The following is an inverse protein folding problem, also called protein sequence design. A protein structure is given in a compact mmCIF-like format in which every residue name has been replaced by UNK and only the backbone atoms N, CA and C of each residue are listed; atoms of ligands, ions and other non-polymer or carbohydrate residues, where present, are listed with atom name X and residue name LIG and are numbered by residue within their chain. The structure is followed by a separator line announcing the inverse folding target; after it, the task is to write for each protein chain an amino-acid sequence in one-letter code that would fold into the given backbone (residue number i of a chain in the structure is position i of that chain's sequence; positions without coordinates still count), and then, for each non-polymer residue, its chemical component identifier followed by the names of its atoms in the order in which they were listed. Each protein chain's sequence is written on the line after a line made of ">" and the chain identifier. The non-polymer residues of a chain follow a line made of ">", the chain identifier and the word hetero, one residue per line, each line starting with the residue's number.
data_IF_358827815452
#
_entry.id   IF_358827815452
#
_cell.length_a   1.000
_cell.length_b   1.000
_cell.length_c   1.000
_cell.angle_alpha   90.00
_cell.angle_beta   90.00
_cell.angle_gamma   90.00
#
_symmetry.space_group_name_H-M   'P 1'
#
loop_
_entity.id
_entity.type
_entity.pdbx_description
1 polymer ?
#
# COMPACT_ATOMS: atom_id res chain seq x y z
N UNK A 1 1.19 -23.59 -34.19
CA UNK A 1 1.61 -24.88 -33.33
C UNK A 1 2.32 -24.37 -31.53
N UNK A 2 0.76 -24.71 -31.04
CA UNK A 2 0.67 -24.15 -29.68
C UNK A 2 1.58 -24.75 -28.75
N UNK A 3 2.75 -23.58 -28.27
CA UNK A 3 3.33 -23.74 -27.48
C UNK A 3 2.75 -24.79 -26.11
N UNK A 4 2.71 -26.25 -25.78
CA UNK A 4 2.77 -26.82 -24.78
C UNK A 4 2.77 -26.07 -23.65
N UNK A 5 1.95 -25.67 -22.79
CA UNK A 5 2.69 -25.06 -21.28
C UNK A 5 2.59 -26.29 -20.36
N UNK A 6 4.24 -26.16 -19.98
CA UNK A 6 4.21 -27.26 -19.14
C UNK A 6 3.88 -26.25 -17.26
N UNK A 7 3.45 -27.15 -16.61
CA UNK A 7 2.71 -27.03 -15.51
C UNK A 7 3.62 -27.71 -14.32
N UNK A 8 3.89 -26.66 -13.09
CA UNK A 8 4.62 -27.17 -11.84
C UNK A 8 3.13 -27.88 -11.31
N UNK A 9 3.17 -28.66 -10.15
CA UNK A 9 2.73 -29.24 -8.87
C UNK A 9 3.09 -28.00 -7.61
N UNK A 10 2.11 -27.27 -6.95
CA UNK A 10 2.72 -26.81 -6.31
C UNK A 10 1.27 -26.42 -4.74
N UNK A 11 1.67 -26.09 -3.98
CA UNK A 11 1.03 -26.42 -2.27
C UNK A 11 -0.42 -25.44 -2.83
N UNK A 12 -0.30 -24.36 -4.27
CA UNK A 12 -1.22 -23.77 -4.30
C UNK A 12 -2.28 -23.86 -5.71
N UNK A 13 -1.92 -25.15 -6.06
CA UNK A 13 -2.13 -25.66 -7.29
C UNK A 13 -1.13 -25.68 -8.53
N UNK A 14 -1.60 -25.73 -9.74
CA UNK A 14 -0.99 -25.58 -10.67
C UNK A 14 -0.38 -24.42 -11.12
N UNK A 15 0.93 -24.16 -11.39
CA UNK A 15 1.39 -23.09 -11.88
C UNK A 15 1.94 -23.48 -12.90
N UNK A 16 2.05 -22.43 -13.92
CA UNK A 16 3.77 -22.68 -15.22
C UNK A 16 4.69 -23.10 -14.68
N UNK A 17 5.60 -23.98 -15.27
CA UNK A 17 6.59 -24.03 -14.73
C UNK A 17 7.67 -23.00 -14.63
N UNK A 18 7.80 -21.90 -15.13
CA UNK A 18 8.63 -20.50 -15.53
C UNK A 18 7.94 -19.58 -14.77
N UNK A 19 7.33 -19.91 -13.93
CA UNK A 19 6.47 -18.91 -12.38
C UNK A 19 7.01 -19.71 -11.26
N UNK A 20 7.48 -18.93 -10.28
CA UNK A 20 8.27 -19.31 -8.96
C UNK A 20 7.25 -18.41 -8.07
N UNK A 21 6.80 -19.26 -7.39
CA UNK A 21 5.96 -18.96 -6.12
C UNK A 21 6.69 -18.29 -4.99
N UNK A 22 6.39 -17.26 -4.34
CA UNK A 22 6.96 -16.64 -2.94
C UNK A 22 6.12 -15.87 -2.61
N UNK A 23 6.31 -15.63 -1.26
CA UNK A 23 5.98 -14.20 -0.15
C UNK A 23 6.04 -13.12 -0.71
N UNK A 24 5.15 -12.31 -0.46
CA UNK A 24 5.56 -11.07 -0.71
C UNK A 24 6.45 -10.06 -0.48
N UNK A 25 6.79 -10.71 1.15
CA UNK A 25 7.79 -10.42 2.04
C UNK A 25 9.19 -10.79 1.14
N UNK A 26 9.08 -11.95 0.40
CA UNK A 26 11.13 -12.69 -0.05
C UNK A 26 10.62 -11.40 -1.35
N UNK A 27 10.24 -10.31 -1.71
CA UNK A 27 10.04 -10.12 -3.17
C UNK A 27 10.15 -8.08 -2.58
N UNK A 28 9.84 -8.04 -1.77
CA UNK A 28 9.51 -6.24 -1.07
C UNK A 28 9.62 -6.59 0.45
N UNK A 29 9.54 -5.25 0.66
CA UNK A 29 9.65 -4.65 2.27
C UNK A 29 8.20 -4.52 2.45
N UNK A 30 7.83 -4.69 3.75
CA UNK A 30 6.19 -4.43 3.51
C UNK A 30 6.46 -3.61 5.03
N UNK A 31 5.93 -1.79 4.76
CA UNK A 31 5.82 -1.22 5.72
C UNK A 31 4.14 -0.88 6.40
N UNK A 32 4.46 -1.16 7.82
CA UNK A 32 3.11 -0.68 8.13
C UNK A 32 2.99 1.28 8.52
N UNK A 33 2.22 1.23 8.16
CA UNK A 33 1.60 2.77 8.70
C UNK A 33 1.12 3.00 10.70
N UNK A 34 1.75 4.50 10.38
CA UNK A 34 1.59 4.19 12.19
C UNK A 34 1.28 5.83 12.21
N UNK A 35 0.48 5.80 12.94
CA UNK A 35 -0.03 7.51 13.39
C UNK A 35 0.29 7.95 13.66
N UNK A 36 0.20 9.70 13.20
CA UNK A 36 1.13 10.82 13.83
C UNK A 36 0.44 11.09 15.16
N UNK A 37 0.38 12.05 15.92
CA UNK A 37 -0.65 12.69 16.80
C UNK A 37 -1.26 13.49 16.08
N UNK A 38 -2.85 13.45 16.83
CA UNK A 38 -3.62 14.06 16.04
C UNK A 38 -3.36 15.98 16.05
N UNK A 39 -2.73 16.24 17.14
CA UNK A 39 -2.24 17.46 17.17
C UNK A 39 -1.38 18.46 15.87
N UNK A 40 -0.58 16.92 15.75
CA UNK A 40 0.60 17.01 13.84
C UNK A 40 -0.47 17.22 12.73
N UNK A 41 -1.74 17.17 12.54
CA UNK A 41 -2.41 17.13 11.54
C UNK A 41 -2.54 18.97 11.12
N UNK A 42 -2.51 19.05 10.15
CA UNK A 42 -2.68 20.42 9.51
C UNK A 42 -3.77 20.26 8.57
N UNK A 43 -4.33 21.46 7.82
CA UNK A 43 -5.15 21.29 6.54
C UNK A 43 -4.84 22.30 5.88
N UNK A 44 -3.80 22.88 6.13
CA UNK A 44 -3.36 24.14 5.98
C UNK A 44 -1.84 23.80 4.78
N UNK A 45 -1.77 22.68 4.79
CA UNK A 45 -0.16 22.25 3.71
C UNK A 45 0.47 22.28 4.34
N UNK A 46 0.75 22.53 5.84
CA UNK A 46 2.01 22.59 6.74
C UNK A 46 2.38 20.88 6.37
N UNK A 47 3.57 20.38 5.94
CA UNK A 47 4.28 19.05 6.61
C UNK A 47 4.06 18.20 5.03
N UNK A 48 3.84 16.81 5.12
CA UNK A 48 4.11 15.87 4.25
C UNK A 48 2.64 15.51 4.10
N UNK A 49 1.33 15.19 3.10
CA UNK A 49 0.36 14.62 2.32
C UNK A 49 0.21 13.33 3.46
N UNK A 50 -1.20 13.24 4.26
CA UNK A 50 -1.64 12.26 5.07
C UNK A 50 -2.84 11.72 4.52
N UNK A 51 -2.70 10.20 4.55
CA UNK A 51 -3.85 9.18 3.90
C UNK A 51 -3.72 8.37 5.14
N UNK A 52 -5.50 8.17 5.26
CA UNK A 52 -5.64 7.88 6.46
C UNK A 52 -6.43 6.57 5.72
N UNK A 53 -6.21 6.08 4.35
CA UNK A 53 -6.69 5.06 3.77
C UNK A 53 -7.60 5.09 3.05
N UNK A 54 -8.78 4.26 2.87
CA UNK A 54 -9.84 4.50 2.38
C UNK A 54 -10.70 5.78 1.88
N UNK A 55 -10.44 6.11 2.62
CA UNK A 55 -10.89 7.85 2.47
C UNK A 55 -10.24 8.51 1.35
N UNK A 56 -9.18 8.22 1.40
CA UNK A 56 -8.43 9.52 0.50
C UNK A 56 -7.92 8.46 -0.75
N UNK A 57 -8.40 7.81 -0.69
CA UNK A 57 -8.04 6.47 -2.16
C UNK A 57 -9.46 7.11 -3.57
N UNK A 58 -8.48 7.47 -4.06
CA UNK A 58 -9.07 7.64 -5.47
C UNK A 58 -8.91 6.07 -6.59
N UNK A 59 -9.68 6.55 -7.78
CA UNK A 59 -9.50 5.30 -8.32
C UNK A 59 -8.00 4.61 -8.67
N UNK A 60 -6.89 5.73 -8.61
CA UNK A 60 -5.56 5.16 -9.22
C UNK A 60 -4.63 5.76 -8.45
N UNK A 61 -5.07 7.04 -7.83
CA UNK A 61 -4.44 8.19 -6.78
C UNK A 61 -5.20 8.32 -5.64
N UNK A 62 -3.89 8.64 -4.80
CA UNK A 62 -5.31 9.57 -3.37
C UNK A 62 -5.43 10.25 -3.79
N UNK A 63 -5.81 11.48 -2.70
CA UNK A 63 -6.17 12.91 -2.69
C UNK A 63 -5.78 13.31 -1.66
N UNK A 64 -4.95 14.34 -1.53
CA UNK A 64 -4.57 14.86 -0.37
C UNK A 64 -5.70 15.93 0.59
N UNK A 65 -5.77 15.16 1.81
CA UNK A 65 -7.12 16.06 2.42
C UNK A 65 -6.32 16.60 3.94
N UNK A 66 -5.66 16.33 4.11
CA UNK A 66 -4.46 16.54 5.24
C UNK A 66 -3.25 15.95 5.30
N UNK A 67 -2.64 17.02 5.98
CA UNK A 67 -1.20 16.90 5.78
C UNK A 67 -0.63 16.65 7.31
N UNK A 68 0.71 16.27 7.57
CA UNK A 68 1.13 16.23 8.81
C UNK A 68 2.55 16.29 9.27
N UNK A 69 2.84 17.29 10.14
CA UNK A 69 4.24 18.09 10.55
C UNK A 69 5.51 16.67 11.25
N UNK A 70 5.01 15.86 11.32
CA UNK A 70 5.37 15.16 12.58
C UNK A 70 5.25 12.99 12.11
N UNK A 71 5.62 13.05 10.82
CA UNK A 71 5.61 11.64 9.89
C UNK A 71 6.23 11.25 10.60
N UNK A 72 5.79 9.64 11.14
CA UNK A 72 6.10 8.22 11.92
C UNK A 72 6.73 7.42 10.53
N UNK A 73 5.81 7.46 9.97
CA UNK A 73 5.71 6.52 8.76
C UNK A 73 5.70 6.80 7.34
N UNK A 74 6.52 6.78 5.89
CA UNK A 74 6.51 7.79 5.35
C UNK A 74 6.37 6.40 4.11
N UNK A 75 5.45 6.89 2.89
CA UNK A 75 6.11 6.19 1.94
C UNK A 75 6.86 6.77 0.89
N UNK A 76 7.19 6.42 0.19
CA UNK A 76 7.95 7.22 -1.18
C UNK A 76 7.11 7.30 -2.25
N UNK A 77 7.55 7.88 -2.78
CA UNK A 77 6.47 8.23 -4.76
C UNK A 77 6.36 7.23 -5.23
N UNK A 78 5.62 6.25 -6.06
CA UNK A 78 5.54 4.68 -6.47
C UNK A 78 5.42 3.76 -5.72
N UNK A 79 5.32 4.36 -4.81
CA UNK A 79 4.74 2.74 -3.79
C UNK A 79 3.30 2.62 -3.74
N UNK A 80 3.15 1.49 -3.70
CA UNK A 80 1.86 0.65 -4.02
C UNK A 80 1.48 1.03 -2.45
N UNK A 81 0.09 1.90 -1.97
CA UNK A 81 -0.53 1.40 -0.91
C UNK A 81 -1.49 0.73 -0.90
N UNK A 82 -1.93 -0.28 0.39
CA UNK A 82 -2.64 -0.91 0.07
C UNK A 82 -3.74 -1.41 1.31
N UNK A 83 -5.00 -1.33 1.27
CA UNK A 83 -6.20 -1.36 2.63
C UNK A 83 -6.19 -2.64 3.10
N UNK A 84 -6.08 -2.69 4.42
CA UNK A 84 -5.71 -4.23 5.00
C UNK A 84 -7.40 -4.21 6.11
N UNK A 85 -8.02 -3.06 6.02
CA UNK A 85 -9.36 -3.11 6.85
C UNK A 85 -10.12 -2.86 5.86
N UNK A 86 -11.73 -3.21 6.20
CA UNK A 86 -12.69 -3.03 5.02
C UNK A 86 -12.65 -1.69 4.95
N UNK A 87 -13.34 -1.26 3.24
CA UNK A 87 -12.96 -2.38 2.39
C UNK A 87 -11.59 -2.96 1.88
N UNK A 88 -11.17 -4.21 2.46
CA UNK A 88 -9.67 -4.74 1.96
C UNK A 88 -9.62 -4.90 1.18
N UNK A 89 -8.25 -4.69 0.53
CA UNK A 89 -7.59 -4.79 -0.86
C UNK A 89 -7.92 -3.59 -1.80
N UNK A 90 -7.79 -2.86 -1.63
CA UNK A 90 -8.06 -1.67 -2.45
C UNK A 90 -6.51 -1.15 -2.48
N UNK A 91 -6.53 -1.11 -3.74
CA UNK A 91 -4.63 -0.64 -4.12
C UNK A 91 -4.98 0.98 -4.55
N UNK A 92 -3.62 1.49 -4.23
CA UNK A 92 -3.43 2.97 -4.72
C UNK A 92 -2.11 3.13 -4.98
N UNK A 93 -1.50 4.32 -5.48
CA UNK A 93 0.02 4.64 -5.86
C UNK A 93 0.30 5.96 -5.29
N UNK A 94 1.37 6.17 -4.52
CA UNK A 94 1.77 7.16 -3.71
C UNK A 94 2.36 8.15 -4.76
N UNK A 95 1.44 8.98 -5.26
CA UNK A 95 2.14 10.04 -6.58
C UNK A 95 3.42 11.51 -5.99
N UNK A 96 3.39 10.98 -4.84
CA UNK A 96 4.35 12.16 -3.86
C UNK A 96 4.63 10.93 -2.72
N UNK A 97 5.61 11.60 -1.93
CA UNK A 97 6.04 11.39 -0.40
C UNK A 97 5.25 11.49 0.36
N UNK A 98 4.75 10.82 0.84
CA UNK A 98 3.40 11.06 1.63
C UNK A 98 3.58 9.98 3.32
N UNK A 99 2.72 10.54 4.13
CA UNK A 99 2.89 10.03 5.60
C UNK A 99 1.30 9.07 5.26
N UNK A 100 1.70 8.01 6.13
CA UNK A 100 0.54 7.05 6.35
C UNK A 100 0.39 6.61 7.34
N UNK A 101 -0.92 6.82 7.61
CA UNK A 101 -1.61 7.09 9.07
C UNK A 101 -2.36 5.36 9.82
N UNK A 102 -3.15 5.70 10.64
CA UNK A 102 -3.16 4.18 11.72
C UNK A 102 -4.45 5.30 12.29
N UNK A 103 -6.14 4.87 11.45
CA UNK A 103 -7.35 5.52 11.84
C UNK A 103 -6.95 5.50 13.78
N UNK A 104 -7.34 6.71 13.84
CA UNK A 104 -7.21 7.28 15.48
C UNK A 104 -8.32 6.74 16.52
N UNK A 105 -9.60 5.48 15.81
CA UNK A 105 -9.99 4.76 16.92
C UNK A 105 -9.00 3.71 17.35
N UNK A 106 -9.15 3.39 18.97
CA UNK A 106 -7.95 3.15 20.13
C UNK A 106 -8.21 1.46 19.96
N UNK A 107 -7.88 0.91 18.63
CA UNK A 107 -8.01 -0.63 18.74
C UNK A 107 -7.43 -0.78 17.04
N UNK A 108 -7.15 -0.32 16.17
CA UNK A 108 -7.14 -0.68 14.86
C UNK A 108 -5.60 0.03 14.54
N UNK A 109 -4.83 -1.11 13.80
CA UNK A 109 -3.91 -0.64 12.53
C UNK A 109 -4.61 -0.30 11.07
N UNK A 110 -4.03 -0.08 10.43
CA UNK A 110 -2.99 -0.29 8.79
C UNK A 110 -2.96 0.50 7.92
N UNK A 111 -1.66 0.88 7.04
CA UNK A 111 -1.99 0.93 5.86
C UNK A 111 -0.71 0.59 5.58
N UNK A 112 -0.45 -0.24 4.19
CA UNK A 112 0.88 -1.05 4.00
C UNK A 112 1.14 -0.62 2.98
N UNK A 113 3.00 -0.32 2.68
CA UNK A 113 3.24 0.41 1.79
C UNK A 113 4.56 -0.41 1.32
N UNK A 114 5.22 0.15 0.06
CA UNK A 114 6.15 -0.59 -0.62
C UNK A 114 6.13 -1.68 -1.79
N UNK A 115 4.71 -1.94 -2.55
CA UNK A 115 5.41 -2.44 -3.81
C UNK A 115 5.95 -1.65 -4.97
N UNK A 116 6.49 -1.89 -5.49
CA UNK A 116 7.11 -1.17 -6.96
C UNK A 116 7.12 -2.46 -7.84
N UNK A 117 6.14 -2.89 -8.26
CA UNK A 117 5.85 -4.01 -9.60
C UNK A 117 4.87 -3.45 -10.13
N UNK A 118 4.90 -3.86 -11.38
CA UNK A 118 4.52 -3.54 -12.50
C UNK A 118 2.48 -4.49 -12.54
N UNK A 119 1.77 -3.61 -12.20
CA UNK A 119 0.05 -4.12 -12.66
C UNK A 119 0.64 -4.40 -14.04
N UNK A 120 0.47 -5.74 -14.12
CA UNK A 120 -0.11 -6.61 -15.60
C UNK A 120 -1.34 -6.23 -16.00
N UNK A 121 -1.71 -5.34 -16.73
CA UNK A 121 -3.19 -5.00 -17.24
C UNK A 121 -2.87 -5.83 -18.63
#
# INVERSE_FOLDING_TARGET
>A
MGSEQEFNETEIGKIPEKWDFKGLQEVRQINMGQSPKSETYSEVGNGLPFYQGRRDFGRKYPTVSVYCTDPKKIAIKGDVLLTVRAPVGEINEAIEDCCIGLGESRLLDWIMVTMNFCIFL
#
